data_IF_747354904814
#
_entry.id   IF_747354904814
#
_cell.length_a   1.000
_cell.length_b   1.000
_cell.length_c   1.000
_cell.angle_alpha   90.00
_cell.angle_beta   90.00
_cell.angle_gamma   90.00
#
_symmetry.space_group_name_H-M   'P 1'
#
loop_
_entity.id
_entity.type
_entity.pdbx_description
1 polymer ?
#
# COMPACT_ATOMS: atom_id res chain seq x y z
N UNK A 1 -29.96 16.57 38.64
CA UNK A 1 -29.93 15.81 37.82
C UNK A 1 -28.37 15.84 36.53
N UNK A 2 -27.21 15.30 37.27
CA UNK A 2 -25.97 14.96 36.76
C UNK A 2 -25.84 14.02 35.30
N UNK A 3 -26.13 14.86 34.17
CA UNK A 3 -26.03 13.85 32.82
C UNK A 3 -24.86 13.57 33.26
N UNK A 4 -23.81 12.07 32.83
CA UNK A 4 -22.84 11.86 32.63
C UNK A 4 -23.11 11.41 31.19
N UNK A 5 -22.17 12.06 30.50
CA UNK A 5 -21.56 12.11 29.35
C UNK A 5 -20.82 11.21 28.87
N UNK A 6 -21.28 10.12 28.68
CA UNK A 6 -20.70 8.65 28.08
C UNK A 6 -19.82 9.07 26.96
N UNK A 7 -18.21 9.59 27.16
CA UNK A 7 -17.57 9.20 26.29
C UNK A 7 -17.63 8.19 25.39
N UNK A 8 -17.92 7.59 24.33
CA UNK A 8 -17.78 6.33 23.79
C UNK A 8 -16.05 6.44 23.30
N UNK A 9 -15.35 6.16 24.25
CA UNK A 9 -13.84 5.96 23.19
C UNK A 9 -13.86 5.63 21.76
N UNK A 10 -13.99 6.44 20.63
CA UNK A 10 -13.21 5.68 19.23
C UNK A 10 -12.00 4.83 19.73
N UNK A 11 -12.76 3.62 18.60
CA UNK A 11 -11.50 2.16 18.80
C UNK A 11 -10.51 2.87 18.00
N UNK A 12 -9.52 2.44 18.99
CA UNK A 12 -7.99 2.87 18.25
C UNK A 12 -7.99 2.43 16.71
N UNK A 13 -7.22 3.35 15.82
CA UNK A 13 -7.41 2.40 14.91
C UNK A 13 -6.36 1.29 14.66
N UNK A 14 -6.14 0.13 13.79
CA UNK A 14 -5.28 -0.59 14.01
C UNK A 14 -4.15 -0.13 13.08
N UNK A 15 -2.53 0.38 13.40
CA UNK A 15 -1.52 0.87 13.09
C UNK A 15 -1.19 -0.04 11.69
N UNK A 16 -1.07 0.99 10.29
CA UNK A 16 -0.41 -0.10 9.22
C UNK A 16 1.18 -0.64 9.47
N UNK A 17 1.51 -1.47 8.68
CA UNK A 17 2.70 -2.29 8.41
C UNK A 17 3.41 -1.80 7.49
N UNK A 18 3.75 -1.30 7.09
CA UNK A 18 4.12 -0.75 5.64
C UNK A 18 5.55 -1.09 5.57
N UNK A 19 6.06 -2.50 4.75
CA UNK A 19 7.34 -2.36 4.14
C UNK A 19 7.78 -1.72 2.65
N UNK A 20 8.66 -1.07 2.54
CA UNK A 20 9.12 -0.41 1.43
C UNK A 20 9.36 -2.43 0.48
N UNK A 21 8.88 -2.12 -1.08
CA UNK A 21 9.14 -2.65 -1.96
C UNK A 21 9.90 -2.34 -3.08
N UNK A 22 10.52 -0.94 -3.36
CA UNK A 22 11.41 -0.29 -4.23
C UNK A 22 10.66 0.62 -4.45
N UNK A 23 11.54 1.67 -5.55
CA UNK A 23 11.14 2.97 -6.07
C UNK A 23 11.83 2.98 -7.05
N UNK A 24 11.14 3.26 -8.37
CA UNK A 24 11.03 3.64 -9.50
C UNK A 24 10.84 4.97 -10.03
N UNK A 25 9.59 5.42 -10.64
CA UNK A 25 9.08 6.66 -10.92
C UNK A 25 8.29 7.13 -9.27
N UNK A 26 7.57 5.69 -8.64
CA UNK A 26 6.95 5.95 -8.05
C UNK A 26 7.88 5.00 -6.70
N UNK A 27 7.20 5.25 -5.30
CA UNK A 27 7.77 4.15 -4.18
C UNK A 27 6.24 3.38 -3.70
N UNK A 28 7.13 2.45 -3.81
CA UNK A 28 5.89 1.35 -3.50
C UNK A 28 5.96 0.17 -1.83
N UNK A 29 4.29 0.30 -1.22
CA UNK A 29 4.96 0.19 -0.08
C UNK A 29 3.97 -1.09 0.52
N UNK A 30 4.04 -2.32 0.59
CA UNK A 30 2.66 -2.98 1.14
C UNK A 30 2.55 -2.95 2.35
N UNK A 31 1.56 -2.81 2.55
CA UNK A 31 0.92 -3.17 4.26
C UNK A 31 0.75 -3.91 4.69
N UNK A 32 1.53 -5.27 4.94
CA UNK A 32 1.31 -6.19 6.29
C UNK A 32 0.05 -6.57 6.90
N UNK A 33 -0.34 -5.38 7.29
CA UNK A 33 -1.72 -5.19 8.26
C UNK A 33 -3.09 -5.59 7.18
N UNK A 34 -2.60 -5.40 6.17
CA UNK A 34 -3.49 -6.06 5.34
C UNK A 34 -4.06 -6.94 4.36
N UNK A 35 -2.54 -8.17 5.05
CA UNK A 35 -2.72 -9.30 4.61
C UNK A 35 -3.91 -10.48 4.52
N UNK A 36 -4.82 -10.69 4.11
CA UNK A 36 -5.42 -11.92 4.21
C UNK A 36 -5.24 -13.38 3.04
N UNK A 37 -5.07 -14.15 3.95
CA UNK A 37 -5.08 -15.64 3.08
C UNK A 37 -5.68 -15.51 2.88
N UNK A 38 -5.11 -16.56 1.42
CA UNK A 38 -6.23 -17.33 0.42
C UNK A 38 -5.55 -18.24 -0.12
N UNK A 39 -5.85 -19.21 0.03
CA UNK A 39 -5.21 -20.71 -0.85
C UNK A 39 -3.99 -20.49 -0.48
N UNK A 40 -2.76 -20.67 -1.20
CA UNK A 40 -1.99 -20.82 -1.37
C UNK A 40 -0.99 -19.01 -1.69
N UNK A 41 -1.80 -18.47 -1.51
CA UNK A 41 -1.44 -17.19 -1.94
C UNK A 41 -2.30 -16.16 -0.40
N UNK A 42 -2.85 -15.11 -1.46
CA UNK A 42 -3.57 -14.20 -0.63
C UNK A 42 -4.09 -12.84 -1.16
N UNK A 43 -4.47 -11.64 -0.88
CA UNK A 43 -4.77 -10.52 -0.98
C UNK A 43 -3.90 -9.14 -0.14
N UNK A 44 -3.28 -8.78 -0.38
CA UNK A 44 -2.87 -7.46 -0.14
C UNK A 44 -2.52 -6.12 -0.45
N UNK A 45 -2.92 -5.01 0.30
CA UNK A 45 -2.87 -3.69 -0.17
C UNK A 45 -1.53 -3.25 -0.11
N UNK A 46 -1.57 -2.55 -1.43
CA UNK A 46 -0.32 -1.77 -1.61
C UNK A 46 -0.52 -0.29 -1.63
N UNK A 47 0.39 0.88 -0.96
CA UNK A 47 -0.11 2.03 -1.53
C UNK A 47 1.30 2.35 -2.18
N UNK A 48 1.16 3.28 -3.21
CA UNK A 48 1.89 3.86 -4.34
C UNK A 48 2.26 5.51 -3.81
N UNK A 49 3.12 5.35 -3.80
CA UNK A 49 3.52 7.14 -3.10
C UNK A 49 4.23 7.98 -4.53
N UNK A 50 3.69 8.94 -4.55
CA UNK A 50 4.17 9.92 -5.66
C UNK A 50 5.32 11.23 -5.38
N UNK A 51 5.89 11.79 -5.69
CA UNK A 51 6.66 13.08 -5.77
C UNK A 51 5.67 14.07 -4.73
N UNK A 52 6.23 14.76 -3.84
CA UNK A 52 5.85 16.03 -3.78
C UNK A 52 5.60 16.82 -4.82
N UNK A 53 5.91 17.11 -5.43
CA UNK A 53 5.55 17.80 -6.87
C UNK A 53 4.21 18.10 -7.67
N UNK A 54 4.30 16.34 -7.61
CA UNK A 54 3.14 15.72 -8.41
C UNK A 54 1.86 16.51 -8.44
N UNK A 55 1.25 16.71 -9.58
CA UNK A 55 -0.02 17.82 -9.77
C UNK A 55 -0.75 16.47 -10.55
N UNK A 56 -2.24 16.08 -10.53
CA UNK A 56 -3.22 15.66 -11.90
C UNK A 56 -4.30 16.79 -11.78
N UNK A 57 -4.82 17.24 -13.02
CA UNK A 57 -5.59 18.22 -12.76
C UNK A 57 -5.94 19.42 -11.40
N UNK A 58 -4.25 20.07 -11.53
CA UNK A 58 -4.02 20.88 -9.69
C UNK A 58 -4.11 20.32 -8.78
N UNK A 59 -4.10 19.01 -8.69
CA UNK A 59 -4.30 18.43 -7.20
C UNK A 59 -3.70 18.25 -6.88
N UNK A 60 -3.04 17.72 -5.44
CA UNK A 60 -2.01 17.44 -4.80
C UNK A 60 -2.59 16.12 -4.13
N UNK A 61 -1.42 14.80 -4.21
CA UNK A 61 -1.91 13.71 -4.05
C UNK A 61 -0.45 13.10 -2.86
N UNK A 62 -0.79 12.39 -2.22
CA UNK A 62 0.12 10.97 -1.46
C UNK A 62 0.35 10.24 -2.59
N UNK A 63 -0.68 9.94 -3.07
CA UNK A 63 -0.51 8.76 -4.29
C UNK A 63 -1.68 7.73 -4.01
N UNK A 64 -1.96 6.77 -3.81
CA UNK A 64 -2.78 5.88 -4.16
C UNK A 64 -2.92 4.31 -3.42
N UNK A 65 -3.64 3.51 -3.31
CA UNK A 65 -4.01 2.50 -3.36
C UNK A 65 -4.70 1.21 -3.87
N UNK A 66 -3.76 -0.07 -4.15
CA UNK A 66 -4.63 -0.85 -4.78
C UNK A 66 -4.62 -2.13 -4.23
N UNK A 67 -5.67 -2.85 -4.10
CA UNK A 67 -5.38 -4.34 -3.20
C UNK A 67 -5.23 -5.30 -4.95
N UNK A 68 -3.87 -6.43 -4.17
CA UNK A 68 -3.83 -6.86 -5.14
C UNK A 68 -3.76 -8.79 -4.63
N UNK A 69 -4.12 -9.42 -5.60
CA UNK A 69 -4.24 -11.20 -5.59
C UNK A 69 -3.02 -11.58 -5.65
N UNK A 70 -2.36 -12.33 -5.37
CA UNK A 70 -0.83 -13.19 -5.42
C UNK A 70 -0.89 -14.59 -4.99
N UNK A 71 0.12 -15.11 -5.58
CA UNK A 71 -0.04 -16.36 -5.13
C UNK A 71 1.81 -17.25 -4.90
N UNK A 72 2.03 -17.57 -3.75
CA UNK A 72 3.31 -18.21 -3.01
C UNK A 72 3.60 -19.34 -3.86
N UNK A 73 2.66 -20.17 -4.83
CA UNK A 73 3.25 -21.21 -5.97
C UNK A 73 4.22 -20.89 -6.65
N UNK A 74 5.31 -21.72 -6.83
CA UNK A 74 5.62 -21.67 -8.55
C UNK A 74 4.75 -21.30 -9.34
N UNK A 75 5.34 -20.02 -10.45
CA UNK A 75 4.20 -19.55 -11.07
C UNK A 75 3.30 -19.16 -11.25
N UNK A 76 2.78 -18.97 -9.85
CA UNK A 76 2.08 -18.06 -9.24
C UNK A 76 1.49 -16.58 -10.54
N UNK A 77 0.54 -16.08 -10.23
CA UNK A 77 0.56 -14.87 -10.92
C UNK A 77 -0.24 -13.96 -10.20
N UNK A 78 -0.03 -12.54 -10.67
CA UNK A 78 -0.22 -11.31 -9.61
C UNK A 78 -1.48 -10.65 -10.23
N UNK A 79 -2.51 -10.20 -9.64
CA UNK A 79 -3.98 -9.40 -10.30
C UNK A 79 -3.68 -8.34 -9.38
N UNK A 80 -4.39 -6.90 -10.17
CA UNK A 80 -3.88 -5.48 -9.68
C UNK A 80 -5.87 -5.52 -9.20
N UNK A 81 -5.86 -5.38 -8.54
CA UNK A 81 -8.11 -5.80 -8.39
C UNK A 81 -8.48 -4.00 -8.48
N UNK A 82 -7.92 -3.15 -7.67
CA UNK A 82 -8.45 -1.38 -8.18
C UNK A 82 -7.25 -0.69 -7.61
N UNK A 83 -8.06 0.71 -7.98
CA UNK A 83 -6.87 1.25 -7.58
C UNK A 83 -7.78 2.93 -6.64
N UNK A 84 -7.66 3.52 -5.79
CA UNK A 84 -8.03 4.50 -4.98
C UNK A 84 -7.15 5.43 -4.92
N UNK A 85 -6.89 6.67 -5.54
CA UNK A 85 -5.98 7.97 -5.04
C UNK A 85 -6.51 8.20 -3.84
N UNK A 86 -4.95 8.72 -3.17
CA UNK A 86 -5.27 9.42 -1.54
C UNK A 86 -4.54 10.51 -1.88
N UNK A 87 -5.45 12.10 -1.64
CA UNK A 87 -5.13 13.50 -1.92
C UNK A 87 -4.06 13.71 -0.60
N UNK A 88 -3.50 14.42 -0.81
CA UNK A 88 -2.61 15.44 0.22
C UNK A 88 -3.44 15.58 1.77
N UNK A 89 -2.89 15.18 2.55
CA UNK A 89 -3.71 14.87 3.56
C UNK A 89 -4.38 13.86 4.15
N UNK A 90 -4.52 13.01 3.44
CA UNK A 90 -5.22 11.01 3.80
C UNK A 90 -6.46 11.11 3.32
N UNK A 91 -6.78 12.11 2.52
CA UNK A 91 -8.33 11.69 2.16
C UNK A 91 -8.60 10.60 1.08
N UNK A 92 -8.90 9.62 1.09
CA UNK A 92 -8.89 8.22 0.04
C UNK A 92 -10.17 8.83 -0.67
N UNK A 93 -10.39 8.59 -2.38
CA UNK A 93 -11.06 8.90 -3.25
C UNK A 93 -11.63 6.97 -3.04
N UNK A 94 -12.74 6.98 -4.24
CA UNK A 94 -13.37 5.91 -4.74
C UNK A 94 -12.50 4.92 -5.14
N UNK A 95 -12.37 3.55 -5.13
CA UNK A 95 -11.81 2.94 -5.65
C UNK A 95 -12.61 2.66 -7.24
N UNK A 96 -11.97 2.56 -7.95
CA UNK A 96 -12.03 2.11 -9.50
C UNK A 96 -11.40 0.22 -9.82
N UNK A 97 -12.23 -0.23 -10.32
CA UNK A 97 -11.78 -1.45 -10.77
C UNK A 97 -10.62 -1.52 -11.83
N UNK A 98 -9.99 -2.18 -11.90
CA UNK A 98 -8.73 -2.96 -12.37
C UNK A 98 -9.09 -3.76 -13.64
N UNK A 99 -9.35 -3.82 -14.90
CA UNK A 99 -9.61 -5.04 -15.43
C UNK A 99 -8.92 -5.58 -16.46
N UNK A 100 -7.27 -5.31 -16.26
CA UNK A 100 -6.47 -5.97 -16.43
C UNK A 100 -6.05 -7.30 -16.15
N UNK A 101 -5.71 -8.81 -17.05
CA UNK A 101 -5.52 -9.81 -16.99
C UNK A 101 -4.42 -10.16 -15.84
N UNK A 102 -4.64 -10.64 -14.80
CA UNK A 102 -3.43 -11.11 -14.16
C UNK A 102 -2.01 -11.50 -14.84
N UNK A 103 -1.08 -11.38 -14.34
CA UNK A 103 0.48 -11.44 -15.07
C UNK A 103 1.48 -12.23 -14.50
N UNK A 104 2.79 -12.30 -14.67
CA UNK A 104 3.76 -13.39 -13.86
C UNK A 104 4.33 -12.35 -13.80
N UNK A 105 4.99 -11.80 -12.48
CA UNK A 105 6.27 -10.98 -12.13
C UNK A 105 7.51 -11.30 -12.36
N UNK A 106 8.24 -10.40 -12.80
CA UNK A 106 9.40 -9.82 -13.31
C UNK A 106 10.56 -9.78 -12.26
N UNK A 107 11.42 -10.55 -11.79
CA UNK A 107 12.81 -10.57 -10.97
C UNK A 107 12.85 -8.89 -10.78
N UNK A 108 12.98 -8.07 -9.83
CA UNK A 108 13.58 -6.87 -9.55
C UNK A 108 12.47 -5.76 -9.80
N UNK A 109 11.01 -6.34 -9.95
CA UNK A 109 9.91 -5.48 -10.17
C UNK A 109 9.33 -5.37 -8.64
N UNK A 110 8.89 -4.37 -8.36
CA UNK A 110 7.94 -4.12 -6.94
C UNK A 110 6.96 -5.24 -6.87
N UNK A 111 6.25 -5.45 -8.01
CA UNK A 111 5.27 -6.29 -7.76
C UNK A 111 5.85 -8.01 -7.56
N UNK A 112 7.13 -8.23 -7.62
CA UNK A 112 7.94 -9.50 -7.42
C UNK A 112 8.23 -9.10 -5.72
N UNK A 113 8.72 -8.20 -5.44
CA UNK A 113 9.27 -7.90 -4.15
C UNK A 113 7.96 -7.56 -3.28
N UNK A 114 6.85 -7.39 -3.72
CA UNK A 114 5.53 -7.43 -2.74
C UNK A 114 4.87 -9.00 -2.55
N UNK A 115 5.12 -9.74 -3.77
CA UNK A 115 5.11 -11.62 -3.64
C UNK A 115 6.16 -12.16 -2.75
N UNK A 116 7.38 -11.61 -2.63
CA UNK A 116 8.08 -12.29 -1.69
C UNK A 116 7.85 -11.33 -0.16
N UNK A 117 7.45 -10.41 -0.37
CA UNK A 117 7.24 -9.98 1.23
C UNK A 117 6.05 -10.70 1.62
N UNK A 118 5.02 -10.27 1.12
CA UNK A 118 3.84 -11.35 1.22
C UNK A 118 3.70 -12.78 1.70
N UNK A 119 4.49 -13.79 0.80
CA UNK A 119 4.64 -15.16 1.05
C UNK A 119 5.94 -15.56 2.49
N UNK A 120 6.67 -14.36 2.82
CA UNK A 120 7.42 -14.60 3.97
C UNK A 120 6.98 -12.83 5.23
N UNK A 121 6.30 -12.86 5.32
CA UNK A 121 5.83 -11.65 6.23
C UNK A 121 7.04 -11.12 7.51
N UNK A 122 7.22 -12.57 8.65
CA UNK A 122 7.97 -12.51 8.94
C UNK A 122 9.62 -12.06 8.79
N UNK A 123 9.72 -12.00 7.91
CA UNK A 123 11.54 -12.27 7.47
C UNK A 123 11.88 -10.44 6.90
N UNK A 124 10.71 -9.40 7.10
CA UNK A 124 10.61 -8.24 6.59
C UNK A 124 10.32 -7.20 7.87
N UNK A 125 11.25 -6.15 8.25
CA UNK A 125 11.39 -4.70 9.37
C UNK A 125 10.02 -4.05 8.82
N UNK A 126 9.53 -3.27 9.29
CA UNK A 126 8.54 -2.44 9.01
C UNK A 126 9.27 -1.19 9.18
N UNK A 127 8.98 -0.68 8.10
CA UNK A 127 9.59 0.81 7.59
C UNK A 127 9.12 2.05 7.93
N UNK A 128 7.32 1.57 7.92
CA UNK A 128 6.44 2.82 9.01
C UNK A 128 5.00 2.28 8.98
N UNK A 129 4.58 2.99 10.02
CA UNK A 129 3.25 2.51 10.91
C UNK A 129 2.29 3.35 10.65
N UNK A 130 2.43 4.55 10.03
CA UNK A 130 1.21 5.30 9.53
C UNK A 130 1.46 5.79 7.89
N UNK A 131 0.55 5.90 7.27
CA UNK A 131 0.55 6.51 5.68
C UNK A 131 1.04 7.78 5.82
N UNK A 132 1.11 8.93 6.62
CA UNK A 132 1.86 9.73 6.46
C UNK A 132 3.48 9.06 6.58
N UNK A 133 3.93 8.46 7.78
CA UNK A 133 5.05 8.01 7.67
C UNK A 133 5.51 7.24 6.01
N UNK A 134 5.14 7.02 5.43
CA UNK A 134 4.87 6.24 4.71
C UNK A 134 5.10 6.98 3.00
N UNK A 135 4.54 8.13 3.48
CA UNK A 135 4.71 9.09 2.41
C UNK A 135 6.13 9.50 2.73
N UNK A 136 5.97 10.07 4.17
CA UNK A 136 7.42 11.02 3.95
C UNK A 136 8.77 9.86 3.53
N UNK A 137 9.01 8.89 4.03
CA UNK A 137 9.63 7.31 3.82
C UNK A 137 10.06 7.77 1.91
N UNK A 138 8.95 7.48 1.36
CA UNK A 138 8.87 7.39 0.67
C UNK A 138 9.38 8.17 -0.88
N UNK A 139 8.93 9.51 -0.03
CA UNK A 139 8.91 10.71 -0.62
C UNK A 139 10.88 11.28 -0.97
N UNK A 140 11.79 10.58 0.75
CA UNK A 140 12.37 10.73 0.02
C UNK A 140 13.41 9.90 -0.56
N UNK A 141 12.92 8.65 -0.38
CA UNK A 141 13.47 7.97 -1.14
C UNK A 141 13.97 8.17 -3.05
N UNK A 142 12.40 8.63 -3.32
CA UNK A 142 12.19 9.14 -5.17
C UNK A 142 13.59 10.34 -4.93
N UNK A 143 13.45 11.29 -3.86
CA UNK A 143 14.57 12.18 -4.18
C UNK A 143 15.79 11.95 -4.34
N UNK A 144 16.13 10.76 -3.64
CA UNK A 144 17.48 10.07 -3.39
C UNK A 144 18.03 9.05 -4.77
N UNK A 145 17.11 8.35 -5.41
CA UNK A 145 17.05 7.72 -6.76
C UNK A 145 16.95 8.82 -7.89
N UNK A 146 16.35 10.12 -7.99
CA UNK A 146 16.02 10.89 -8.87
C UNK A 146 17.50 11.15 -9.68
#
# INVERSE_FOLDING_TARGET
MTLLSLLVAEPAQTPHRFVFLGADRFAHYADMASLEPEGSGGLIRVFQVVEHDFRAAGTAYWGGWSWWRFDCAAGGKVDRLDFAAVREGGAEGPATPDNAPPYDTVQGDETFEMVVAACNPDDYDIDAVTLEEAVAHGRMNLAAGG
#
